data_IF_512004315423
#
_entry.id   IF_512004315423
#
_cell.length_a   1.000
_cell.length_b   1.000
_cell.length_c   1.000
_cell.angle_alpha   90.00
_cell.angle_beta   90.00
_cell.angle_gamma   90.00
#
_symmetry.space_group_name_H-M   'P 1'
#
loop_
_entity.id
_entity.type
_entity.pdbx_description
1 polymer ?
#
# COMPACT_ATOMS: atom_id res chain seq x y z
N UNK A 1 64.32 39.96 49.55
CA UNK A 1 65.55 39.17 48.70
C UNK A 1 65.06 38.40 47.10
N UNK A 2 65.00 38.86 46.20
CA UNK A 2 66.45 38.41 45.05
C UNK A 2 66.10 37.34 44.28
N UNK A 3 65.49 37.32 43.09
CA UNK A 3 66.21 38.05 41.95
C UNK A 3 66.59 36.50 40.92
N UNK A 4 66.28 36.02 40.14
CA UNK A 4 67.01 35.66 38.67
C UNK A 4 65.71 34.99 38.01
N UNK A 5 65.38 35.61 36.76
CA UNK A 5 66.30 36.24 35.57
C UNK A 5 66.66 35.58 35.15
N UNK A 6 66.68 35.73 33.92
CA UNK A 6 67.27 35.26 32.59
C UNK A 6 67.08 33.52 31.77
N UNK A 7 66.77 33.75 30.60
CA UNK A 7 66.26 34.42 29.38
C UNK A 7 66.39 33.85 28.29
N UNK A 8 65.49 34.25 27.71
CA UNK A 8 65.53 34.79 25.83
C UNK A 8 65.67 32.92 24.89
N UNK A 9 64.37 33.53 23.91
CA UNK A 9 64.62 33.73 22.50
C UNK A 9 63.44 33.42 21.79
N UNK A 10 63.09 34.71 21.24
CA UNK A 10 62.83 34.64 20.21
C UNK A 10 62.40 33.98 18.90
N UNK A 11 60.80 33.85 18.23
CA UNK A 11 60.46 34.15 17.09
C UNK A 11 58.73 34.01 16.90
N UNK A 12 58.48 35.75 16.47
CA UNK A 12 57.27 36.01 15.98
C UNK A 12 57.60 35.69 14.74
N UNK A 13 57.04 34.51 13.80
CA UNK A 13 57.02 34.19 13.01
C UNK A 13 54.99 34.79 12.84
N UNK A 14 55.21 36.25 11.89
CA UNK A 14 53.89 36.56 11.09
C UNK A 14 53.33 35.43 10.41
N UNK A 15 52.74 34.83 10.55
CA UNK A 15 52.34 33.88 9.70
C UNK A 15 51.18 34.43 8.93
N UNK A 16 51.07 35.31 7.69
CA UNK A 16 50.12 36.16 7.30
C UNK A 16 48.79 35.13 7.04
N UNK A 17 47.52 35.56 7.48
CA UNK A 17 46.05 35.01 7.21
C UNK A 17 45.86 34.98 5.89
N UNK A 18 46.28 33.87 5.59
CA UNK A 18 45.49 33.26 4.34
C UNK A 18 44.21 33.09 4.35
N UNK A 19 43.42 34.09 3.27
CA UNK A 19 41.85 34.18 2.89
C UNK A 19 41.22 33.22 3.11
N UNK A 20 41.03 32.73 3.98
CA UNK A 20 39.44 31.48 4.05
C UNK A 20 38.35 31.87 3.53
N UNK A 21 38.22 31.16 2.18
CA UNK A 21 36.70 31.27 1.88
C UNK A 21 35.42 31.09 2.81
N UNK A 22 34.77 31.81 3.24
CA UNK A 22 33.41 32.04 4.08
C UNK A 22 33.10 30.76 4.73
N UNK A 23 32.60 30.17 3.48
CA UNK A 23 32.01 28.55 3.47
C UNK A 23 33.00 27.40 4.32
N UNK A 24 34.12 27.85 4.06
CA UNK A 24 35.26 27.00 4.81
C UNK A 24 35.46 27.06 5.63
N UNK A 25 35.65 28.38 6.41
CA UNK A 25 35.09 28.62 7.87
C UNK A 25 34.02 28.19 8.59
N UNK A 26 33.24 28.68 8.14
CA UNK A 26 31.79 27.80 8.37
C UNK A 26 31.52 26.43 8.78
N UNK A 27 32.03 25.47 7.73
CA UNK A 27 32.42 23.95 7.40
C UNK A 27 33.05 23.46 8.71
N UNK A 28 34.37 24.52 8.59
CA UNK A 28 35.55 23.89 10.06
C UNK A 28 35.01 23.90 11.65
N UNK A 29 34.09 25.35 11.50
CA UNK A 29 33.56 25.78 12.53
C UNK A 29 32.69 24.94 13.10
N UNK A 30 31.59 24.18 12.08
CA UNK A 30 30.69 23.42 12.17
C UNK A 30 31.72 22.05 12.43
N UNK A 31 32.20 21.62 12.17
CA UNK A 31 33.34 20.51 12.54
C UNK A 31 33.69 20.37 13.88
N UNK A 32 34.06 22.10 14.15
CA UNK A 32 34.63 21.68 15.57
C UNK A 32 33.84 22.11 16.48
N UNK A 33 32.80 22.64 16.35
CA UNK A 33 31.52 22.23 17.31
C UNK A 33 31.03 20.95 17.68
N UNK A 34 30.82 20.21 16.63
CA UNK A 34 30.43 18.40 16.42
C UNK A 34 31.43 17.96 16.85
N UNK A 35 33.02 18.03 16.81
CA UNK A 35 34.03 17.35 17.65
C UNK A 35 33.98 17.80 19.25
N UNK A 36 33.70 18.81 19.55
CA UNK A 36 33.87 19.53 21.08
C UNK A 36 32.27 18.77 21.92
N UNK A 37 31.40 18.74 21.50
CA UNK A 37 30.11 18.11 22.08
C UNK A 37 30.64 16.75 21.79
N UNK A 38 31.22 16.28 20.84
CA UNK A 38 31.74 14.20 21.09
C UNK A 38 32.80 14.63 22.46
N UNK A 39 33.78 15.09 22.52
CA UNK A 39 35.02 15.07 22.90
C UNK A 39 34.79 15.75 24.46
N UNK A 40 33.50 16.11 24.47
CA UNK A 40 33.06 17.12 25.88
C UNK A 40 32.96 15.48 26.91
N UNK A 41 33.94 15.61 27.94
CA UNK A 41 33.20 14.76 29.22
C UNK A 41 31.88 14.56 29.44
N UNK A 42 31.66 13.19 29.37
CA UNK A 42 30.35 13.55 29.97
C UNK A 42 29.90 13.71 31.21
N UNK A 43 29.01 14.88 31.40
CA UNK A 43 28.62 14.83 32.61
C UNK A 43 27.81 13.76 33.88
N UNK A 44 28.24 13.52 34.92
CA UNK A 44 27.40 12.62 35.38
C UNK A 44 26.14 12.62 35.39
N UNK A 45 25.36 13.33 35.01
CA UNK A 45 23.97 13.39 34.74
C UNK A 45 23.55 13.14 33.19
N UNK A 46 24.59 13.11 32.45
CA UNK A 46 24.83 12.39 30.77
C UNK A 46 24.63 11.03 30.62
N UNK A 47 26.04 10.55 31.40
CA UNK A 47 26.28 9.43 31.62
C UNK A 47 24.59 8.22 32.51
N UNK A 48 24.17 8.83 33.43
CA UNK A 48 23.04 8.78 34.20
C UNK A 48 21.60 8.41 33.14
N UNK A 49 21.82 9.59 32.80
CA UNK A 49 20.39 9.57 31.29
C UNK A 49 20.86 8.45 30.60
N UNK A 50 21.99 8.23 29.97
CA UNK A 50 22.02 7.47 28.84
C UNK A 50 22.13 5.58 29.27
N UNK A 51 22.39 5.59 30.51
CA UNK A 51 21.75 4.63 31.58
C UNK A 51 20.60 4.26 31.58
N UNK A 52 19.67 5.04 31.60
CA UNK A 52 18.48 4.93 31.85
C UNK A 52 17.95 4.65 30.67
N UNK A 53 18.37 5.43 29.48
CA UNK A 53 18.17 5.22 28.44
C UNK A 53 18.21 3.69 27.82
N UNK A 54 19.67 3.30 27.93
CA UNK A 54 19.74 1.60 27.36
C UNK A 54 18.69 1.04 28.33
N UNK A 55 18.82 1.09 29.92
CA UNK A 55 18.02 0.42 30.76
C UNK A 55 16.12 0.29 30.19
N UNK A 56 15.46 1.24 29.68
CA UNK A 56 14.50 1.51 29.14
C UNK A 56 14.60 0.62 27.78
N UNK A 57 15.12 0.78 26.72
CA UNK A 57 15.78 0.23 25.87
C UNK A 57 15.79 -1.53 26.01
N UNK A 58 16.90 -1.80 26.96
CA UNK A 58 16.53 -3.23 27.22
C UNK A 58 15.46 -3.70 27.35
N UNK A 59 14.55 -3.09 27.94
CA UNK A 59 13.29 -3.53 28.92
C UNK A 59 12.28 -3.61 27.90
N UNK A 60 12.30 -2.43 26.57
CA UNK A 60 11.07 -2.58 25.72
C UNK A 60 11.99 -3.89 24.74
N UNK A 61 13.28 -3.81 24.46
CA UNK A 61 13.37 -5.43 23.43
C UNK A 61 12.85 -6.70 24.31
N UNK A 62 12.97 -6.65 25.46
CA UNK A 62 12.69 -7.95 26.11
C UNK A 62 11.28 -8.14 26.56
N UNK A 63 10.77 -6.96 26.17
CA UNK A 63 9.26 -7.50 26.79
C UNK A 63 8.12 -7.28 25.82
N UNK A 64 8.41 -6.00 24.90
CA UNK A 64 7.24 -5.65 23.90
C UNK A 64 8.01 -6.76 22.55
N UNK A 65 7.46 -7.88 22.58
CA UNK A 65 7.59 -8.86 21.63
C UNK A 65 6.33 -8.96 20.75
N UNK A 66 6.51 -8.79 19.72
CA UNK A 66 5.33 -9.26 18.46
C UNK A 66 4.91 -10.15 19.00
N UNK A 67 3.31 -10.04 19.33
CA UNK A 67 2.71 -11.25 19.53
C UNK A 67 2.33 -12.58 18.67
N UNK A 68 2.73 -12.49 17.31
CA UNK A 68 3.46 -12.97 16.07
C UNK A 68 4.13 -14.14 16.30
N UNK A 69 4.92 -14.00 17.37
CA UNK A 69 6.21 -14.36 17.29
C UNK A 69 6.22 -15.64 18.16
N UNK A 70 4.98 -15.76 19.07
CA UNK A 70 4.71 -17.04 20.26
C UNK A 70 4.00 -17.80 19.48
N UNK A 71 4.35 -18.84 20.23
CA UNK A 71 3.70 -20.01 19.79
C UNK A 71 2.13 -20.06 20.20
N UNK A 72 1.09 -20.46 19.46
CA UNK A 72 -0.10 -20.58 19.61
C UNK A 72 -1.06 -19.00 20.05
N UNK A 73 -0.28 -18.40 19.49
CA UNK A 73 -1.12 -16.82 19.55
C UNK A 73 -2.82 -16.20 18.99
N UNK A 74 -2.95 -17.27 17.74
CA UNK A 74 -3.92 -17.80 17.03
C UNK A 74 -5.34 -17.52 17.83
N UNK A 75 -4.92 -18.57 19.05
CA UNK A 75 -5.92 -19.00 20.09
C UNK A 75 -6.62 -17.55 20.54
N UNK A 76 -5.49 -16.69 20.90
CA UNK A 76 -5.99 -15.68 22.01
C UNK A 76 -6.29 -14.20 20.67
N UNK A 77 -5.38 -14.24 19.96
CA UNK A 77 -5.78 -13.24 18.71
C UNK A 77 -6.30 -13.34 17.82
N UNK A 78 -7.42 -12.74 17.31
CA UNK A 78 -7.90 -12.65 15.99
C UNK A 78 -7.97 -12.05 14.81
N UNK A 79 -6.86 -12.80 13.71
CA UNK A 79 -6.66 -11.69 12.53
C UNK A 79 -7.32 -12.14 11.19
N UNK A 80 -8.29 -11.30 11.43
CA UNK A 80 -8.95 -11.35 9.76
C UNK A 80 -9.62 -9.94 9.77
N UNK A 81 -8.77 -8.76 9.28
CA UNK A 81 -8.85 -7.81 9.20
C UNK A 81 -10.11 -7.29 7.80
N UNK A 82 -9.62 -8.08 6.79
CA UNK A 82 -10.23 -7.76 5.62
C UNK A 82 -11.88 -7.93 5.54
N UNK A 83 -12.19 -9.50 6.02
CA UNK A 83 -13.11 -9.55 6.46
C UNK A 83 -14.19 -8.59 6.98
N UNK A 84 -13.72 -8.49 8.79
CA UNK A 84 -14.42 -7.70 9.47
C UNK A 84 -14.52 -6.35 8.77
N UNK A 85 -13.84 -5.41 7.74
CA UNK A 85 -14.16 -4.78 7.08
C UNK A 85 -15.13 -4.41 6.33
N UNK A 86 -15.11 -5.77 5.46
CA UNK A 86 -15.72 -6.03 4.28
C UNK A 86 -17.62 -6.42 5.46
N UNK A 87 -17.53 -7.25 6.07
CA UNK A 87 -18.83 -7.00 6.99
C UNK A 87 -19.33 -5.74 7.46
N UNK A 88 -18.40 -4.77 7.81
CA UNK A 88 -19.23 -3.71 9.01
C UNK A 88 -19.00 -2.61 8.17
N UNK A 89 -18.06 -2.07 7.09
CA UNK A 89 -18.22 -1.33 6.29
C UNK A 89 -18.23 -2.07 4.52
N UNK A 90 -19.59 -2.31 4.20
CA UNK A 90 -19.82 -2.79 3.09
C UNK A 90 -20.32 -1.62 1.96
N UNK A 91 -19.70 -1.89 1.07
CA UNK A 91 -19.74 -1.43 -0.49
C UNK A 91 -20.44 -1.83 -1.47
N UNK A 92 -21.95 -1.94 -1.65
CA UNK A 92 -22.31 -2.80 -2.44
C UNK A 92 -22.42 -2.17 -3.49
N UNK A 93 -22.24 -0.79 -3.73
CA UNK A 93 -22.30 -0.05 -5.12
C UNK A 93 -20.96 -0.22 -5.79
N UNK A 94 -19.78 -0.78 -5.38
CA UNK A 94 -18.54 -1.24 -5.75
C UNK A 94 -18.42 -2.53 -6.28
N UNK A 95 -18.83 -3.72 -5.46
CA UNK A 95 -19.77 -4.90 -5.74
C UNK A 95 -20.44 -5.81 -6.94
N UNK A 96 -21.48 -4.49 -6.70
CA UNK A 96 -22.47 -4.03 -8.16
C UNK A 96 -21.30 -4.33 -9.19
N UNK A 97 -20.63 -2.86 -9.41
CA UNK A 97 -19.60 -2.94 -10.37
C UNK A 97 -18.85 -3.44 -10.67
N UNK A 98 -18.09 -4.31 -10.11
CA UNK A 98 -17.36 -5.32 -9.99
C UNK A 98 -18.01 -7.06 -10.55
N UNK A 99 -19.20 -6.79 -10.33
CA UNK A 99 -19.62 -7.97 -10.72
C UNK A 99 -20.41 -7.72 -12.37
N UNK A 100 -21.10 -6.39 -12.18
CA UNK A 100 -21.44 -6.18 -13.86
C UNK A 100 -20.36 -6.37 -14.96
N UNK A 101 -18.88 -5.57 -14.37
CA UNK A 101 -17.49 -5.16 -15.66
C UNK A 101 -17.36 -6.48 -15.59
N UNK A 102 -17.05 -7.31 -14.51
CA UNK A 102 -16.10 -8.83 -14.84
C UNK A 102 -16.77 -9.61 -13.41
N UNK A 103 -17.81 -10.47 -14.52
CA UNK A 103 -18.23 -11.58 -13.75
C UNK A 103 -17.36 -12.96 -13.51
N UNK A 104 -16.45 -13.23 -14.38
CA UNK A 104 -15.64 -14.44 -13.84
C UNK A 104 -15.15 -14.38 -12.20
N UNK A 105 -14.94 -13.10 -11.69
CA UNK A 105 -14.51 -13.26 -10.26
C UNK A 105 -15.62 -13.62 -8.98
N UNK A 106 -16.86 -13.96 -9.76
CA UNK A 106 -18.03 -14.80 -9.17
C UNK A 106 -18.36 -16.40 -9.43
N UNK A 107 -18.52 -16.01 -11.01
CA UNK A 107 -18.81 -17.61 -11.34
C UNK A 107 -17.08 -18.19 -11.60
N UNK A 108 -16.34 -17.92 -12.10
CA UNK A 108 -14.78 -18.26 -11.85
C UNK A 108 -14.96 -19.42 -13.69
N UNK A 109 -15.29 -18.89 -14.56
CA UNK A 109 -15.63 -19.96 -16.16
C UNK A 109 -14.26 -19.06 -17.17
N UNK A 110 -13.30 -19.94 -16.94
CA UNK A 110 -12.22 -19.36 -18.12
C UNK A 110 -12.97 -18.80 -19.56
N UNK A 111 -14.15 -19.18 -19.64
CA UNK A 111 -15.31 -18.28 -21.03
C UNK A 111 -15.44 -17.07 -20.63
N UNK A 112 -15.14 -16.23 -19.97
CA UNK A 112 -15.64 -14.87 -19.49
C UNK A 112 -14.57 -13.97 -19.32
N UNK A 113 -12.59 -14.96 -18.89
CA UNK A 113 -11.93 -13.99 -18.70
C UNK A 113 -11.39 -13.11 -20.17
N UNK A 114 -11.98 -12.21 -19.84
CA UNK A 114 -11.44 -10.91 -20.86
C UNK A 114 -10.75 -10.57 -20.57
N UNK A 115 -9.87 -9.42 -21.16
CA UNK A 115 -8.74 -8.21 -20.83
C UNK A 115 -9.88 -6.71 -21.25
N UNK A 116 -9.15 -6.26 -20.12
CA UNK A 116 -10.45 -4.87 -19.76
C UNK A 116 -10.48 -4.16 -21.30
N UNK A 117 -11.61 -3.60 -21.14
CA UNK A 117 -12.45 -2.99 -22.45
C UNK A 117 -12.96 -4.11 -23.56
N UNK A 118 -12.99 -5.42 -23.23
CA UNK A 118 -13.35 -6.00 -24.35
C UNK A 118 -14.81 -6.66 -23.75
N UNK A 119 -16.01 -7.00 -24.01
CA UNK A 119 -17.09 -7.55 -24.04
C UNK A 119 -16.70 -8.94 -24.36
N UNK A 120 -16.81 -9.96 -23.23
CA UNK A 120 -16.68 -11.14 -23.26
C UNK A 120 -18.30 -11.60 -23.76
N UNK A 121 -17.77 -12.33 -25.43
CA UNK A 121 -19.54 -13.09 -25.97
C UNK A 121 -20.04 -13.84 -25.26
N UNK A 122 -19.32 -14.46 -24.22
CA UNK A 122 -19.99 -15.29 -23.26
C UNK A 122 -20.39 -14.82 -22.53
N UNK A 123 -20.44 -13.72 -21.96
CA UNK A 123 -20.77 -12.90 -20.79
C UNK A 123 -22.30 -12.81 -20.55
N UNK A 124 -22.81 -12.56 -19.35
CA UNK A 124 -24.38 -13.05 -18.98
C UNK A 124 -24.88 -11.33 -19.59
N UNK A 125 -26.25 -11.36 -20.07
CA UNK A 125 -26.88 -10.35 -20.85
C UNK A 125 -26.89 -9.09 -19.96
N UNK A 126 -27.02 -9.04 -18.40
CA UNK A 126 -26.54 -8.12 -17.73
C UNK A 126 -25.49 -7.44 -18.06
N UNK A 127 -24.51 -8.12 -18.28
CA UNK A 127 -22.95 -7.33 -17.85
C UNK A 127 -22.53 -7.07 -19.36
N UNK A 128 -23.39 -7.49 -20.62
CA UNK A 128 -23.25 -7.07 -21.77
C UNK A 128 -23.92 -5.83 -22.01
N UNK A 129 -25.46 -5.99 -20.87
CA UNK A 129 -26.06 -4.59 -21.20
C UNK A 129 -24.92 -3.30 -20.20
N UNK A 130 -24.70 -3.53 -19.37
CA UNK A 130 -24.20 -2.35 -18.38
C UNK A 130 -22.88 -2.06 -19.27
N UNK A 131 -22.09 -2.96 -19.87
CA UNK A 131 -20.61 -2.65 -20.79
C UNK A 131 -20.96 -1.23 -21.63
N UNK A 132 -22.14 -1.97 -22.01
CA UNK A 132 -22.54 -1.06 -23.64
C UNK A 132 -23.35 0.20 -22.79
N UNK A 133 -23.87 0.67 -21.92
CA UNK A 133 -23.98 1.59 -21.19
C UNK A 133 -23.22 2.41 -20.41
N UNK A 134 -21.84 1.98 -20.10
CA UNK A 134 -20.61 2.61 -19.73
C UNK A 134 -20.21 3.03 -21.45
N UNK A 135 -20.16 2.84 -22.31
CA UNK A 135 -19.68 3.52 -23.57
C UNK A 135 -20.40 4.70 -23.84
N UNK A 136 -22.01 4.68 -23.75
CA UNK A 136 -23.21 6.06 -23.55
C UNK A 136 -22.72 6.92 -22.94
N UNK A 137 -23.18 7.86 -23.50
CA UNK A 137 -23.10 9.36 -23.17
C UNK A 137 -24.06 9.06 -21.62
N UNK A 138 -24.62 10.41 -21.29
CA UNK A 138 -25.79 10.70 -20.23
C UNK A 138 -27.25 10.37 -20.85
N UNK A 139 -27.03 10.31 -21.67
CA UNK A 139 -28.12 10.37 -22.16
C UNK A 139 -28.03 8.77 -23.27
N UNK A 140 -29.18 7.54 -23.10
CA UNK A 140 -28.83 6.63 -24.26
C UNK A 140 -30.52 6.32 -24.81
N UNK A 141 -30.36 6.15 -26.03
CA UNK A 141 -31.50 5.96 -26.93
C UNK A 141 -31.74 4.60 -26.91
N UNK A 142 -32.51 4.16 -26.58
CA UNK A 142 -33.01 2.99 -26.52
C UNK A 142 -32.99 2.18 -27.54
N UNK A 143 -32.91 2.44 -29.14
CA UNK A 143 -32.88 2.08 -30.10
C UNK A 143 -31.89 1.37 -30.42
N UNK A 144 -30.90 2.52 -30.72
CA UNK A 144 -29.73 2.37 -30.78
C UNK A 144 -28.87 1.40 -29.71
N UNK A 145 -29.39 1.25 -28.88
CA UNK A 145 -28.75 0.88 -27.67
C UNK A 145 -28.72 -1.44 -27.90
N UNK A 146 -30.24 -0.79 -28.24
CA UNK A 146 -30.86 -2.44 -28.43
C UNK A 146 -30.36 -2.82 -29.70
N UNK A 147 -29.97 -2.31 -30.69
CA UNK A 147 -29.36 -2.79 -32.03
C UNK A 147 -28.19 -2.99 -31.59
N UNK A 148 -27.18 -2.55 -30.81
CA UNK A 148 -25.76 -2.59 -30.46
C UNK A 148 -25.70 -3.96 -29.18
N UNK A 149 -26.57 -4.06 -28.82
CA UNK A 149 -27.23 -5.22 -27.83
C UNK A 149 -27.25 -6.58 -29.11
N UNK A 150 -28.52 -6.30 -29.66
CA UNK A 150 -28.49 -7.76 -30.42
C UNK A 150 -26.97 -8.20 -31.70
N UNK A 151 -26.37 -6.89 -32.02
CA UNK A 151 -25.03 -6.99 -32.95
C UNK A 151 -24.12 -8.14 -31.83
N UNK A 152 -23.62 -7.76 -30.72
CA UNK A 152 -23.31 -8.46 -29.77
C UNK A 152 -23.29 -9.75 -30.04
N UNK A 153 -25.26 -9.69 -29.20
CA UNK A 153 -25.64 -11.19 -28.93
C UNK A 153 -25.45 -12.06 -30.27
N UNK A 154 -25.61 -11.66 -31.64
CA UNK A 154 -25.49 -12.47 -32.30
C UNK A 154 -24.12 -12.44 -33.26
N UNK A 155 -23.18 -11.79 -32.86
CA UNK A 155 -21.73 -12.02 -33.16
C UNK A 155 -21.40 -13.50 -32.10
N UNK A 156 -21.93 -13.08 -30.88
CA UNK A 156 -21.18 -14.46 -29.84
C UNK A 156 -22.23 -15.93 -30.31
N UNK A 157 -23.40 -15.80 -30.93
CA UNK A 157 -24.17 -17.22 -31.60
C UNK A 157 -23.10 -17.33 -33.09
N UNK A 158 -22.81 -16.75 -33.85
CA UNK A 158 -21.45 -17.12 -34.54
C UNK A 158 -21.03 -17.79 -34.55
N UNK A 159 -19.99 -17.37 -33.61
CA UNK A 159 -18.49 -17.96 -33.23
C UNK A 159 -18.90 -19.06 -32.34
N UNK A 160 -20.22 -19.44 -31.60
CA UNK A 160 -20.29 -20.60 -30.90
C UNK A 160 -21.01 -21.75 -32.14
N UNK A 161 -21.47 -21.42 -33.14
CA UNK A 161 -21.43 -22.33 -34.48
C UNK A 161 -20.47 -22.90 -34.90
N UNK A 162 -19.29 -22.49 -34.70
CA UNK A 162 -18.26 -22.78 -35.46
C UNK A 162 -17.15 -23.51 -34.25
N UNK A 163 -17.70 -23.70 -33.28
CA UNK A 163 -16.94 -24.33 -32.03
C UNK A 163 -17.48 -25.45 -31.69
N UNK A 164 -18.25 -26.30 -32.51
CA UNK A 164 -19.05 -27.55 -31.89
C UNK A 164 -17.62 -28.38 -31.61
N UNK A 165 -17.61 -28.74 -30.25
CA UNK A 165 -17.26 -29.62 -29.66
C UNK A 165 -16.66 -28.67 -28.06
N UNK A 166 -18.17 -28.93 -27.54
CA UNK A 166 -18.20 -29.05 -25.98
C UNK A 166 -19.89 -28.52 -25.16
N UNK A 167 -20.37 -30.24 -25.50
CA UNK A 167 -21.91 -29.98 -24.87
C UNK A 167 -21.30 -29.44 -23.17
N UNK A 168 -22.22 -28.54 -22.72
CA UNK A 168 -22.36 -28.46 -20.90
C UNK A 168 -23.74 -27.69 -21.16
N UNK A 169 -24.41 -27.91 -20.39
CA UNK A 169 -25.53 -27.64 -20.53
C UNK A 169 -25.91 -26.07 -19.22
N UNK A 170 -26.53 -25.92 -19.70
CA UNK A 170 -26.70 -23.90 -18.83
C UNK A 170 -27.77 -24.80 -17.68
N UNK A 171 -26.91 -24.82 -16.75
CA UNK A 171 -27.99 -24.82 -15.15
C UNK A 171 -27.91 -23.34 -14.75
N UNK A 172 -29.19 -23.29 -14.81
CA UNK A 172 -29.96 -22.05 -14.49
C UNK A 172 -29.60 -21.89 -12.95
N UNK A 173 -28.69 -21.13 -12.76
CA UNK A 173 -27.95 -20.97 -11.40
C UNK A 173 -29.00 -19.61 -10.76
N UNK A 174 -29.89 -20.70 -10.13
CA UNK A 174 -31.01 -20.07 -9.15
C UNK A 174 -30.38 -18.96 -8.16
N UNK A 175 -29.95 -17.52 -8.35
CA UNK A 175 -29.33 -16.71 -7.28
C UNK A 175 -29.85 -17.05 -5.99
N UNK A 176 -29.43 -17.49 -4.73
CA UNK A 176 -29.80 -17.76 -3.25
C UNK A 176 -30.20 -16.50 -2.64
N UNK A 177 -30.79 -15.36 -3.50
CA UNK A 177 -31.04 -14.16 -2.32
C UNK A 177 -32.26 -14.57 -1.12
N UNK A 178 -33.11 -15.59 -0.73
CA UNK A 178 -33.68 -16.52 -0.22
C UNK A 178 -32.57 -16.30 1.30
N UNK A 179 -31.68 -16.61 1.20
CA UNK A 179 -30.88 -16.61 2.30
C UNK A 179 -30.42 -15.89 3.06
N UNK A 180 -29.96 -14.89 2.49
CA UNK A 180 -29.84 -13.53 2.90
C UNK A 180 -30.93 -12.61 3.73
N UNK A 181 -32.04 -12.52 3.47
CA UNK A 181 -33.17 -11.79 4.00
C UNK A 181 -33.49 -12.79 5.86
N UNK A 182 -33.33 -14.11 5.71
CA UNK A 182 -33.17 -15.10 7.39
C UNK A 182 -32.75 -14.52 8.39
N UNK A 183 -31.34 -13.41 8.07
CA UNK A 183 -30.56 -13.47 9.19
C UNK A 183 -29.87 -12.28 9.21
N UNK A 184 -31.37 -11.54 9.57
CA UNK A 184 -31.56 -10.00 9.94
C UNK A 184 -32.46 -9.74 11.08
#
# INVERSE_FOLDING_TARGET
EAKEEEEDTSESQSKGLQKTDLYHLQKSLLEMKELRRTSKRQTKFEVLREQLVSFIDSLVREYLVLPETQPLHEVLYFSAAHTLRQRLNAAPRIALHTALNNPYHYLKNEALRSEEGCIPNVAPDICIAYKLHLECSRLINLVDWSEAFATVVTAAEKMDANSVTSEERNEIIQYPLKSILQCA
#
